data_IF_679542810083
#
_entry.id   IF_679542810083
#
_cell.length_a   1.000
_cell.length_b   1.000
_cell.length_c   1.000
_cell.angle_alpha   90.00
_cell.angle_beta   90.00
_cell.angle_gamma   90.00
#
_symmetry.space_group_name_H-M   'P 1'
#
loop_
_entity.id
_entity.type
_entity.pdbx_description
1 polymer ?
#
# COMPACT_ATOMS: atom_id res chain seq x y z
N UNK A 1 13.33 22.22 -9.80
CA UNK A 1 14.30 21.68 -10.35
C UNK A 1 14.12 20.12 -10.28
N UNK A 2 13.75 20.06 -11.88
CA UNK A 2 13.95 18.49 -11.33
C UNK A 2 15.48 17.80 -11.60
N UNK A 3 14.95 17.01 -9.87
CA UNK A 3 16.29 16.22 -9.64
C UNK A 3 16.31 14.98 -10.76
N UNK A 4 17.64 14.85 -11.17
CA UNK A 4 17.92 13.98 -12.46
C UNK A 4 17.54 12.38 -11.53
N UNK A 5 16.59 11.83 -12.12
CA UNK A 5 15.82 10.45 -11.41
C UNK A 5 16.99 9.69 -11.36
N UNK A 6 18.39 9.06 -10.38
CA UNK A 6 19.55 8.49 -10.66
C UNK A 6 19.23 7.07 -10.84
N UNK A 7 19.56 5.87 -12.11
CA UNK A 7 19.22 4.99 -12.26
C UNK A 7 20.69 4.06 -11.70
N UNK A 8 20.89 4.36 -10.73
CA UNK A 8 21.95 3.26 -10.22
C UNK A 8 21.53 2.11 -9.56
N UNK A 9 19.98 1.96 -10.12
CA UNK A 9 19.26 1.05 -9.31
C UNK A 9 18.88 1.05 -7.81
N UNK A 10 18.86 1.70 -7.13
CA UNK A 10 18.68 2.46 -5.84
C UNK A 10 17.85 3.17 -5.87
N UNK A 11 16.56 2.73 -4.49
CA UNK A 11 16.09 4.15 -4.40
C UNK A 11 16.21 4.61 -2.91
N UNK A 12 16.40 5.98 -3.31
CA UNK A 12 16.35 6.45 -1.37
C UNK A 12 15.33 6.02 -0.83
N UNK A 13 15.12 5.63 0.28
CA UNK A 13 14.06 5.13 0.88
C UNK A 13 14.30 6.05 2.31
N UNK A 14 13.33 6.54 3.14
CA UNK A 14 12.94 7.09 4.40
C UNK A 14 12.42 5.66 5.03
N UNK A 15 13.33 5.96 6.14
CA UNK A 15 12.94 4.51 7.19
C UNK A 15 13.25 5.35 8.61
N UNK A 16 11.65 4.68 9.13
CA UNK A 16 11.50 5.17 10.56
C UNK A 16 12.75 4.10 12.00
N UNK A 17 13.12 4.32 12.72
CA UNK A 17 13.95 4.54 13.96
C UNK A 17 13.66 4.51 14.84
N UNK A 18 14.02 3.98 16.23
CA UNK A 18 13.37 3.73 17.03
C UNK A 18 11.75 3.26 17.77
N UNK A 19 10.64 3.46 16.61
CA UNK A 19 9.23 3.11 16.99
C UNK A 19 9.85 1.22 17.18
N UNK A 20 10.11 0.53 15.84
CA UNK A 20 9.86 -1.02 15.75
C UNK A 20 11.52 -1.29 16.60
N UNK A 21 11.40 -2.62 17.11
CA UNK A 21 12.30 -3.64 17.61
C UNK A 21 13.54 -2.84 17.45
N UNK A 22 14.69 -2.93 17.49
CA UNK A 22 15.90 -2.79 16.95
C UNK A 22 16.49 -4.21 16.19
N UNK A 23 16.28 -5.52 15.87
CA UNK A 23 16.31 -6.70 14.79
C UNK A 23 15.70 -6.38 13.89
N UNK A 24 14.80 -5.84 13.71
CA UNK A 24 13.67 -5.37 12.51
C UNK A 24 14.41 -4.44 11.52
N UNK A 25 14.52 -3.07 12.42
CA UNK A 25 15.23 -2.16 11.32
C UNK A 25 16.79 -2.73 11.38
N UNK A 26 17.51 -3.28 11.50
CA UNK A 26 19.00 -3.82 11.31
C UNK A 26 18.91 -4.76 10.44
N UNK A 27 17.63 -5.69 10.43
CA UNK A 27 17.34 -6.96 9.35
C UNK A 27 16.71 -6.03 7.67
N UNK A 28 15.93 -4.95 7.86
CA UNK A 28 15.38 -4.25 7.18
C UNK A 28 16.99 -3.16 6.12
N UNK A 29 17.76 -3.11 6.87
CA UNK A 29 19.06 -2.27 5.71
C UNK A 29 19.94 -3.57 5.78
N UNK A 30 20.18 -4.45 5.95
CA UNK A 30 21.10 -6.05 5.95
C UNK A 30 20.19 -6.68 4.61
N UNK A 31 18.90 -7.02 4.42
CA UNK A 31 18.64 -7.70 3.98
C UNK A 31 18.11 -6.68 2.61
N UNK A 32 17.97 -5.59 2.56
CA UNK A 32 17.43 -4.21 1.29
C UNK A 32 18.62 -3.22 0.93
N UNK A 33 19.25 -2.78 1.43
CA UNK A 33 20.73 -2.22 1.07
C UNK A 33 21.87 -3.03 0.81
N UNK A 34 22.28 -2.43 0.04
CA UNK A 34 24.04 -2.94 -0.59
C UNK A 34 24.92 -3.27 0.27
N UNK A 35 25.46 -3.99 0.56
CA UNK A 35 26.45 -4.73 1.84
C UNK A 35 27.39 -3.40 2.05
N UNK A 36 28.32 -3.61 2.63
CA UNK A 36 29.43 -2.81 3.14
C UNK A 36 28.83 -0.83 3.16
N UNK A 37 27.41 -0.49 3.07
CA UNK A 37 26.78 1.24 3.14
C UNK A 37 26.85 1.82 4.43
N UNK A 38 26.50 0.58 5.41
CA UNK A 38 26.67 0.94 6.88
C UNK A 38 27.25 0.32 7.76
N UNK A 39 28.16 1.18 8.66
CA UNK A 39 28.45 0.44 9.89
C UNK A 39 26.74 0.21 10.75
N UNK A 40 26.94 -0.97 11.27
CA UNK A 40 25.81 -1.36 12.17
C UNK A 40 26.18 -0.91 13.51
N UNK A 41 27.09 -0.48 14.43
CA UNK A 41 27.16 0.59 15.27
C UNK A 41 26.56 1.88 15.51
N UNK A 42 27.21 2.36 14.27
CA UNK A 42 26.27 3.74 13.79
C UNK A 42 24.98 3.59 14.00
N UNK A 43 24.38 2.58 13.23
CA UNK A 43 22.46 2.36 13.00
C UNK A 43 22.09 1.75 14.37
N UNK A 44 22.79 1.61 15.34
CA UNK A 44 22.11 0.76 16.37
C UNK A 44 22.67 2.01 17.57
N UNK A 45 23.08 2.84 17.33
CA UNK A 45 23.14 4.26 18.11
C UNK A 45 22.48 5.29 17.88
N UNK A 46 21.94 5.11 16.20
CA UNK A 46 21.07 6.38 15.98
C UNK A 46 19.58 5.22 16.33
N UNK A 47 19.53 4.17 16.13
CA UNK A 47 18.17 3.76 16.73
C UNK A 47 17.82 3.99 18.60
N UNK A 48 18.97 4.22 19.27
CA UNK A 48 18.63 3.61 20.60
C UNK A 48 18.43 5.23 20.72
N UNK A 49 19.37 6.35 20.03
CA UNK A 49 18.77 7.80 20.34
C UNK A 49 17.39 8.15 19.89
N UNK A 50 16.52 7.48 18.84
CA UNK A 50 15.35 7.56 18.41
C UNK A 50 14.47 6.92 19.39
N UNK A 51 14.83 5.94 19.74
CA UNK A 51 14.23 4.92 21.46
C UNK A 51 14.00 5.37 22.15
N UNK A 52 14.72 6.01 22.72
CA UNK A 52 14.84 7.39 24.10
C UNK A 52 13.95 8.20 23.97
N UNK A 53 14.07 9.20 21.97
CA UNK A 53 12.72 10.10 21.94
C UNK A 53 11.46 9.12 22.59
N UNK A 54 10.86 8.46 21.24
CA UNK A 54 10.22 7.30 21.57
C UNK A 54 9.18 7.03 22.88
N UNK A 55 10.02 7.11 23.88
CA UNK A 55 9.68 6.99 25.45
C UNK A 55 9.13 8.35 25.85
N UNK A 56 9.89 9.12 25.35
CA UNK A 56 9.10 10.54 25.81
C UNK A 56 8.09 10.75 25.12
N UNK A 57 7.84 10.58 23.77
CA UNK A 57 6.78 10.72 22.98
C UNK A 57 5.32 9.80 23.31
N UNK A 58 5.80 8.52 24.39
CA UNK A 58 4.70 7.41 24.77
C UNK A 58 4.09 8.52 25.82
N UNK A 59 4.08 9.53 26.72
CA UNK A 59 4.20 9.89 27.51
C UNK A 59 3.58 11.27 27.36
N UNK A 60 4.46 12.29 26.48
CA UNK A 60 4.38 13.28 26.15
C UNK A 60 2.78 13.15 24.75
N UNK A 61 2.66 12.52 24.08
CA UNK A 61 1.31 12.30 23.28
C UNK A 61 0.32 10.79 23.29
N UNK A 62 0.69 10.85 24.51
CA UNK A 62 -0.20 9.22 25.11
C UNK A 62 -1.75 9.73 24.80
N UNK A 63 -2.37 8.40 23.64
CA UNK A 63 -3.64 8.68 22.98
C UNK A 63 -4.39 9.42 22.12
N UNK A 64 -3.05 10.15 21.59
CA UNK A 64 -3.00 10.94 20.12
C UNK A 64 -3.69 10.76 19.03
N UNK A 65 -3.40 9.20 18.89
CA UNK A 65 -3.89 8.15 17.77
C UNK A 65 -5.56 8.02 17.75
N UNK A 66 -5.66 8.00 19.25
CA UNK A 66 -7.65 8.05 19.71
C UNK A 66 -8.38 9.16 19.57
N UNK A 67 -7.75 10.64 19.29
CA UNK A 67 -7.94 11.33 19.14
C UNK A 67 -8.13 12.24 18.12
N UNK A 68 -8.43 11.32 16.90
CA UNK A 68 -8.55 11.43 15.43
C UNK A 68 -9.52 12.15 14.98
N UNK A 69 -9.73 13.36 14.53
CA UNK A 69 -10.73 14.10 13.79
C UNK A 69 -10.77 13.70 12.27
N UNK A 70 -12.34 13.05 11.90
CA UNK A 70 -12.55 12.51 10.78
C UNK A 70 -13.80 13.54 10.01
N UNK A 71 -13.31 14.37 9.30
CA UNK A 71 -13.80 15.33 8.74
C UNK A 71 -15.12 14.98 7.85
N UNK A 72 -16.39 15.56 7.49
CA UNK A 72 -17.03 14.83 6.05
C UNK A 72 -16.21 15.41 4.71
N UNK A 73 -16.28 15.10 4.02
CA UNK A 73 -16.06 15.26 2.51
C UNK A 73 -16.49 16.50 1.93
N UNK A 74 -15.67 17.21 1.82
CA UNK A 74 -16.52 18.61 1.25
C UNK A 74 -17.65 18.51 -0.36
N UNK A 75 -18.50 19.33 -0.44
CA UNK A 75 -19.09 19.10 -1.28
C UNK A 75 -18.78 18.21 -3.01
N UNK A 76 -17.26 19.42 -3.08
CA UNK A 76 -16.97 19.74 -4.72
C UNK A 76 -16.74 18.30 -5.01
N UNK A 77 -15.95 17.36 -3.46
CA UNK A 77 -15.44 16.22 -4.24
C UNK A 77 -16.14 15.03 -4.09
N UNK A 78 -17.47 15.01 -3.54
CA UNK A 78 -18.30 14.11 -3.42
C UNK A 78 -18.84 13.28 -4.73
N UNK A 79 -19.29 14.17 -6.09
CA UNK A 79 -18.74 13.35 -7.17
C UNK A 79 -18.16 12.63 -7.73
N UNK A 80 -16.97 12.52 -7.22
CA UNK A 80 -15.63 12.37 -7.75
C UNK A 80 -14.99 10.91 -6.94
N UNK A 81 -15.64 10.93 -5.18
CA UNK A 81 -15.41 10.31 -4.44
C UNK A 81 -16.96 8.91 -4.81
N UNK A 82 -17.88 8.85 -5.06
CA UNK A 82 -18.73 8.40 -5.70
C UNK A 82 -18.18 7.33 -7.14
N UNK A 83 -18.00 8.11 -8.18
CA UNK A 83 -17.27 7.59 -9.10
C UNK A 83 -16.13 6.70 -8.70
N UNK A 84 -15.15 7.16 -7.70
CA UNK A 84 -13.94 6.13 -6.95
C UNK A 84 -14.48 4.61 -6.89
N UNK A 85 -16.05 4.86 -6.27
CA UNK A 85 -16.83 3.49 -6.00
C UNK A 85 -16.85 2.50 -6.31
N UNK A 86 -17.18 3.26 -7.74
CA UNK A 86 -17.82 2.61 -8.88
C UNK A 86 -16.86 2.00 -10.06
N UNK A 87 -15.43 1.90 -9.33
CA UNK A 87 -14.25 0.94 -9.95
C UNK A 87 -14.98 -0.76 -10.38
N UNK A 88 -14.27 -1.54 -10.53
CA UNK A 88 -14.88 -2.74 -11.20
C UNK A 88 -14.30 -3.72 -9.98
N UNK A 89 -12.94 -3.29 -9.29
CA UNK A 89 -11.99 -3.64 -8.31
C UNK A 89 -12.55 -3.54 -7.07
N UNK A 90 -13.70 -2.70 -6.74
CA UNK A 90 -14.11 -2.61 -5.35
C UNK A 90 -15.66 -3.66 -5.23
N UNK A 91 -15.94 -3.97 -6.30
CA UNK A 91 -17.41 -5.28 -6.28
C UNK A 91 -17.77 -5.76 -5.54
N UNK A 92 -16.39 -6.68 -5.29
CA UNK A 92 -16.41 -8.13 -4.39
C UNK A 92 -16.31 -7.69 -3.10
N UNK A 93 -15.79 -6.73 -2.20
CA UNK A 93 -15.25 -6.31 -1.05
C UNK A 93 -15.79 -5.25 -0.34
N UNK A 94 -16.62 -4.35 -1.22
CA UNK A 94 -17.49 -3.36 -0.21
C UNK A 94 -18.89 -3.84 -0.06
N UNK A 95 -19.49 -4.83 -0.37
CA UNK A 95 -20.49 -5.12 -0.48
C UNK A 95 -21.21 -5.44 0.86
N UNK A 96 -19.78 -5.64 1.68
CA UNK A 96 -20.71 -6.41 2.90
C UNK A 96 -20.24 -5.66 4.18
N UNK A 97 -18.94 -4.56 4.14
CA UNK A 97 -18.80 -3.53 5.51
C UNK A 97 -19.25 -2.00 4.97
N UNK A 98 -19.51 -1.55 6.28
CA UNK A 98 -20.06 0.06 5.86
C UNK A 98 -18.54 0.70 5.33
N UNK A 99 -18.28 1.56 4.72
CA UNK A 99 -17.25 2.22 3.92
C UNK A 99 -17.40 3.61 3.48
N UNK A 100 -17.15 4.77 4.24
CA UNK A 100 -17.20 6.11 3.55
C UNK A 100 -16.05 7.24 3.26
N UNK A 101 -16.41 7.69 2.39
CA UNK A 101 -14.89 8.97 2.15
C UNK A 101 -15.08 9.87 3.45
N UNK A 102 -14.34 10.57 3.72
CA UNK A 102 -13.81 11.30 4.84
C UNK A 102 -12.18 12.15 5.19
N UNK A 103 -12.92 13.05 5.13
CA UNK A 103 -11.03 14.01 5.22
C UNK A 103 -10.50 13.60 6.98
N UNK A 104 -9.40 12.66 6.98
CA UNK A 104 -8.56 12.42 8.24
C UNK A 104 -8.00 13.42 8.15
N UNK A 105 -7.20 13.56 9.58
CA UNK A 105 -6.15 14.01 9.93
C UNK A 105 -4.51 13.25 9.34
N UNK A 106 -3.92 13.32 8.89
CA UNK A 106 -2.55 12.75 8.41
C UNK A 106 -2.02 12.24 9.42
N UNK A 107 -1.62 13.29 10.41
CA UNK A 107 -0.32 13.15 11.32
C UNK A 107 -0.85 11.76 12.00
N UNK A 108 -2.14 11.81 12.58
CA UNK A 108 -2.88 10.44 13.65
C UNK A 108 -2.75 9.29 13.08
N UNK A 109 -2.65 9.57 11.91
CA UNK A 109 -3.10 7.92 11.36
C UNK A 109 -1.92 7.12 11.63
N UNK A 110 -2.36 5.67 11.96
CA UNK A 110 -1.88 4.62 12.55
C UNK A 110 -0.98 3.77 11.68
N UNK A 111 0.56 3.90 11.43
CA UNK A 111 1.12 3.12 10.07
C UNK A 111 1.97 2.02 10.53
N UNK A 112 1.73 1.07 9.73
CA UNK A 112 2.78 -0.22 9.69
C UNK A 112 3.67 -0.18 9.13
N UNK A 113 3.75 0.43 8.28
CA UNK A 113 4.90 0.51 7.27
C UNK A 113 6.28 1.12 7.93
N UNK A 114 7.33 0.52 7.41
CA UNK A 114 8.25 0.70 8.24
C UNK A 114 9.45 2.51 7.43
N UNK A 115 8.69 2.01 5.95
CA UNK A 115 9.36 3.08 5.28
C UNK A 115 8.86 4.00 4.00
N UNK A 116 9.57 4.75 3.39
CA UNK A 116 8.44 6.07 2.40
C UNK A 116 9.82 5.78 1.23
N UNK A 117 9.36 5.05 -0.09
CA UNK A 117 10.44 5.42 -1.21
C UNK A 117 10.32 6.44 -1.54
N UNK A 118 11.33 7.57 -1.64
CA UNK A 118 11.25 8.85 -1.58
C UNK A 118 11.75 8.67 -2.72
N UNK A 119 11.84 8.13 -3.96
CA UNK A 119 11.93 8.45 -5.39
C UNK A 119 10.40 8.24 -6.37
N UNK A 120 10.00 6.96 -5.15
CA UNK A 120 8.22 7.34 -5.48
C UNK A 120 7.57 8.68 -5.15
N UNK A 121 7.64 9.11 -4.36
CA UNK A 121 7.01 10.84 -3.89
C UNK A 121 7.78 11.51 -5.00
N UNK A 122 9.09 11.71 -5.09
CA UNK A 122 9.17 12.62 -6.82
C UNK A 122 8.90 12.63 -7.86
N UNK A 123 8.71 11.50 -7.84
CA UNK A 123 7.55 10.84 -9.46
C UNK A 123 6.19 11.52 -9.27
N UNK A 124 5.41 11.26 -8.27
CA UNK A 124 4.31 11.65 -8.16
C UNK A 124 4.14 13.21 -7.72
N UNK A 125 5.17 14.03 -6.62
CA UNK A 125 4.93 15.29 -7.13
C UNK A 125 5.87 16.13 -8.44
N UNK A 126 6.06 15.11 -9.22
CA UNK A 126 6.63 15.68 -10.85
C UNK A 126 5.12 15.84 -11.65
N UNK A 127 4.33 14.66 -11.29
CA UNK A 127 3.00 14.60 -11.94
C UNK A 127 1.18 15.26 -11.34
N UNK A 128 1.87 15.78 -10.15
CA UNK A 128 1.02 16.45 -9.32
C UNK A 128 1.54 18.31 -9.53
N UNK A 129 0.21 19.05 -9.14
CA UNK A 129 0.25 20.75 -9.48
C UNK A 129 1.02 20.94 -7.81
N UNK A 130 1.88 22.19 -7.96
CA UNK A 130 2.34 22.32 -6.65
C UNK A 130 1.43 22.68 -5.71
N UNK A 131 0.32 23.47 -5.86
CA UNK A 131 -1.13 23.44 -5.25
C UNK A 131 -2.33 22.81 -5.56
N UNK A 132 -2.70 21.22 -5.30
CA UNK A 132 -3.51 20.88 -6.60
C UNK A 132 -5.00 21.17 -6.20
N UNK A 133 -5.91 21.24 -7.11
CA UNK A 133 -7.01 21.53 -6.37
C UNK A 133 -7.83 20.42 -6.15
N UNK A 134 -9.58 20.35 -5.58
CA UNK A 134 -10.01 19.33 -5.27
C UNK A 134 -10.23 17.98 -6.89
N UNK A 135 -9.95 18.21 -7.96
CA UNK A 135 -10.03 17.27 -8.78
C UNK A 135 -8.82 16.58 -8.66
N UNK A 136 -7.75 17.52 -8.93
CA UNK A 136 -6.52 16.49 -8.85
C UNK A 136 -6.02 15.96 -7.92
N UNK A 137 -6.90 16.18 -6.30
CA UNK A 137 -6.58 15.87 -4.81
C UNK A 137 -6.84 14.23 -4.97
N UNK A 138 -8.24 14.25 -5.25
CA UNK A 138 -9.42 13.14 -5.47
C UNK A 138 -8.83 12.35 -7.10
N UNK A 139 -7.82 12.71 -7.78
CA UNK A 139 -7.25 11.93 -8.50
C UNK A 139 -6.10 11.58 -7.87
N UNK A 140 -5.16 11.66 -7.09
CA UNK A 140 -4.10 11.52 -6.69
C UNK A 140 -4.91 10.12 -5.60
N UNK A 141 -5.73 10.34 -4.92
CA UNK A 141 -6.58 9.73 -3.77
C UNK A 141 -6.85 8.42 -4.55
N UNK A 142 -7.78 8.55 -5.42
CA UNK A 142 -8.36 7.58 -5.72
C UNK A 142 -7.95 6.69 -7.13
N UNK A 143 -7.04 7.19 -7.83
CA UNK A 143 -5.85 6.68 -8.64
C UNK A 143 -6.62 5.63 -9.72
N UNK A 144 -7.43 6.38 -10.21
CA UNK A 144 -9.03 6.23 -11.14
C UNK A 144 -8.21 5.82 -12.73
N UNK A 145 -8.61 4.78 -13.67
CA UNK A 145 -8.24 5.20 -14.80
C UNK A 145 -6.61 4.48 -15.30
N UNK A 146 -5.97 4.90 -16.32
CA UNK A 146 -5.23 4.37 -16.25
C UNK A 146 -3.84 4.21 -15.12
N UNK A 147 -3.98 5.02 -14.45
CA UNK A 147 -3.02 4.90 -13.24
C UNK A 147 -3.48 3.50 -11.56
N UNK A 148 -4.43 3.33 -12.53
CA UNK A 148 -4.84 1.80 -11.43
C UNK A 148 -4.40 0.29 -12.03
N UNK A 149 -3.86 0.40 -13.58
CA UNK A 149 -3.49 -0.50 -14.23
C UNK A 149 -1.80 0.01 -14.96
N UNK A 150 -0.75 -0.32 -13.94
CA UNK A 150 0.04 0.15 -15.19
C UNK A 150 0.90 -1.00 -15.46
N UNK A 151 1.35 -0.49 -16.99
CA UNK A 151 1.91 -1.50 -18.14
C UNK A 151 2.75 -2.45 -17.22
N UNK A 152 1.82 -3.69 -17.72
CA UNK A 152 2.44 -5.30 -17.89
C UNK A 152 3.62 -5.64 -19.17
N UNK A 153 4.40 -6.32 -19.14
CA UNK A 153 5.31 -7.22 -19.86
C UNK A 153 5.27 -8.32 -19.82
N UNK A 154 4.79 -8.65 -20.85
CA UNK A 154 4.61 -10.21 -20.56
C UNK A 154 5.52 -11.22 -21.44
N UNK A 155 6.45 -12.58 -21.07
CA UNK A 155 7.10 -13.36 -22.13
C UNK A 155 6.39 -14.70 -21.83
N UNK A 156 7.05 -15.70 -22.80
CA UNK A 156 6.12 -17.04 -22.60
C UNK A 156 7.61 -17.85 -23.31
N UNK A 157 8.27 -18.84 -22.29
CA UNK A 157 9.20 -19.37 -22.59
C UNK A 157 8.97 -21.23 -22.06
N UNK A 158 8.90 -22.23 -22.84
CA UNK A 158 9.15 -23.21 -21.93
C UNK A 158 7.90 -23.93 -21.19
N UNK A 159 6.75 -23.28 -21.41
CA UNK A 159 5.31 -23.60 -20.82
C UNK A 159 5.28 -22.52 -19.48
N UNK A 160 6.29 -21.62 -19.70
CA UNK A 160 6.09 -21.13 -18.03
C UNK A 160 5.62 -19.21 -19.05
N UNK A 161 4.75 -18.67 -18.04
CA UNK A 161 4.15 -17.43 -18.56
C UNK A 161 4.82 -16.52 -17.64
N UNK A 162 5.58 -15.06 -17.97
CA UNK A 162 6.11 -14.22 -16.49
C UNK A 162 5.70 -13.00 -17.00
N UNK A 163 5.17 -12.59 -16.35
CA UNK A 163 4.19 -11.01 -16.28
C UNK A 163 5.06 -9.95 -15.12
N UNK A 164 5.68 -9.24 -15.53
CA UNK A 164 6.50 -8.17 -14.78
C UNK A 164 5.59 -6.62 -15.15
N UNK A 165 5.69 -6.06 -14.05
CA UNK A 165 5.31 -4.40 -13.84
C UNK A 165 6.31 -3.78 -13.08
N UNK A 166 6.21 -2.43 -13.30
CA UNK A 166 7.21 -1.34 -12.83
C UNK A 166 6.44 -1.50 -10.81
N UNK A 167 5.42 -1.84 -10.79
CA UNK A 167 4.51 -1.50 -10.05
C UNK A 167 5.07 -2.70 -9.02
N UNK A 168 5.00 -2.62 -7.53
CA UNK A 168 5.08 -4.01 -6.81
C UNK A 168 3.82 -4.34 -6.38
N UNK A 169 2.74 -4.46 -6.91
CA UNK A 169 1.17 -4.47 -6.72
C UNK A 169 0.67 -5.20 -7.92
N UNK A 170 1.53 -5.80 -8.89
CA UNK A 170 1.31 -7.28 -9.86
C UNK A 170 0.45 -7.96 -9.35
N UNK A 171 -0.33 -8.81 -9.48
CA UNK A 171 -0.69 -9.57 -8.37
C UNK A 171 -1.84 -10.94 -9.40
N UNK A 172 -2.10 -12.51 -9.13
CA UNK A 172 -3.02 -12.64 -9.02
C UNK A 172 -4.27 -12.74 -8.44
N UNK A 173 -5.34 -12.46 -9.32
CA UNK A 173 -6.58 -12.07 -8.88
C UNK A 173 -7.70 -13.17 -8.73
N UNK A 174 -7.90 -13.72 -9.82
CA UNK A 174 -8.68 -14.68 -9.87
C UNK A 174 -8.39 -16.06 -10.82
N UNK A 175 -9.42 -17.40 -10.69
CA UNK A 175 -9.13 -18.13 -11.99
C UNK A 175 -10.39 -18.59 -12.16
N UNK A 176 -11.29 -18.72 -13.27
CA UNK A 176 -12.69 -19.30 -13.59
C UNK A 176 -12.10 -20.31 -14.58
N UNK A 177 -13.07 -21.27 -14.56
CA UNK A 177 -13.28 -21.79 -16.19
C UNK A 177 -14.60 -21.26 -16.74
N UNK A 178 -14.65 -20.73 -17.37
CA UNK A 178 -16.00 -20.24 -18.69
C UNK A 178 -15.47 -20.64 -20.24
N UNK A 179 -16.91 -20.85 -20.45
CA UNK A 179 -17.45 -20.88 -21.86
C UNK A 179 -16.19 -20.36 -23.12
N UNK A 180 -15.79 -21.58 -23.80
CA UNK A 180 -14.80 -20.87 -24.82
C UNK A 180 -15.14 -19.39 -25.57
N UNK A 181 -16.86 -19.54 -25.79
CA UNK A 181 -17.75 -18.97 -27.28
C UNK A 181 -17.54 -17.18 -26.03
N UNK A 182 -18.14 -17.17 -25.00
CA UNK A 182 -17.36 -15.40 -24.10
C UNK A 182 -16.16 -14.96 -24.12
N UNK A 183 -14.90 -15.77 -25.30
CA UNK A 183 -13.43 -15.00 -25.01
C UNK A 183 -13.56 -14.60 -26.60
N UNK A 184 -13.77 -13.39 -27.34
CA UNK A 184 -14.05 -12.58 -28.05
C UNK A 184 -12.59 -12.43 -28.71
N UNK A 185 -12.48 -12.39 -30.00
CA UNK A 185 -11.43 -12.19 -31.24
C UNK A 185 -9.82 -13.46 -30.54
N UNK A 186 -10.49 -14.66 -29.99
CA UNK A 186 -9.74 -15.98 -30.06
C UNK A 186 -10.27 -17.16 -30.29
N UNK A 187 -9.22 -17.61 -31.16
CA UNK A 187 -10.44 -19.32 -31.55
C UNK A 187 -8.51 -20.10 -31.21
N UNK A 188 -9.26 -20.90 -29.80
CA UNK A 188 -8.23 -22.19 -29.88
C UNK A 188 -8.25 -23.34 -30.97
N UNK A 189 -7.22 -24.27 -30.65
CA UNK A 189 -7.37 -25.53 -31.78
C UNK A 189 -8.12 -26.30 -31.23
N UNK A 190 -9.04 -26.99 -32.35
CA UNK A 190 -10.16 -28.13 -31.73
C UNK A 190 -11.35 -27.46 -31.38
N UNK A 191 -12.19 -28.13 -30.91
CA UNK A 191 -13.49 -27.97 -30.20
C UNK A 191 -13.54 -27.86 -29.02
N UNK A 192 -12.94 -26.45 -28.21
CA UNK A 192 -12.77 -26.36 -26.95
C UNK A 192 -14.01 -26.74 -26.14
N UNK A 193 -14.38 -27.49 -25.21
CA UNK A 193 -15.51 -27.67 -24.07
C UNK A 193 -15.59 -26.21 -23.15
N UNK A 194 -14.13 -26.40 -22.55
CA UNK A 194 -13.80 -24.67 -21.42
C UNK A 194 -12.83 -24.32 -21.91
N UNK A 195 -13.00 -23.41 -21.25
CA UNK A 195 -11.40 -22.29 -21.15
C UNK A 195 -11.12 -21.78 -19.79
N UNK A 196 -9.83 -22.16 -19.45
CA UNK A 196 -9.39 -21.37 -17.90
C UNK A 196 -8.82 -20.41 -18.07
N UNK A 197 -8.98 -19.35 -17.30
CA UNK A 197 -8.92 -17.66 -17.55
C UNK A 197 -8.48 -17.62 -16.18
N UNK A 198 -7.39 -17.16 -15.82
CA UNK A 198 -6.14 -16.82 -14.82
C UNK A 198 -6.15 -15.24 -15.25
N UNK A 199 -6.98 -14.45 -14.12
CA UNK A 199 -6.90 -12.98 -14.09
C UNK A 199 -5.74 -12.36 -13.50
N UNK A 200 -4.56 -11.66 -14.08
CA UNK A 200 -3.80 -11.17 -13.19
C UNK A 200 -3.80 -9.62 -13.53
N UNK A 201 -3.41 -8.85 -12.16
CA UNK A 201 -3.61 -7.24 -12.39
C UNK A 201 -3.73 -7.05 -10.49
N UNK A 202 -3.71 -5.99 -10.51
CA UNK A 202 -3.82 -5.02 -9.57
C UNK A 202 -5.25 -4.81 -8.72
N UNK A 203 -4.90 -4.33 -7.46
CA UNK A 203 -5.63 -4.35 -6.33
C UNK A 203 -6.01 -2.57 -6.30
N UNK A 204 -7.31 -2.58 -5.82
CA UNK A 204 -7.20 -1.29 -5.80
C UNK A 204 -6.60 -0.23 -5.44
N UNK A 205 -6.05 0.48 -5.87
CA UNK A 205 -4.54 1.79 -5.51
C UNK A 205 -5.41 3.05 -4.86
N UNK A 206 -6.26 2.89 -3.81
CA UNK A 206 -6.98 3.69 -3.36
C UNK A 206 -5.93 4.62 -1.69
N UNK A 207 -6.60 5.53 -1.25
CA UNK A 207 -5.72 5.66 0.11
C UNK A 207 -7.22 5.23 0.64
N UNK A 208 -7.35 4.09 1.59
CA UNK A 208 -7.47 3.58 2.47
C UNK A 208 -6.97 3.36 3.85
N UNK A 209 -8.17 3.28 4.95
CA UNK A 209 -8.01 2.83 5.97
C UNK A 209 -9.02 2.06 6.83
N UNK A 210 -8.45 1.24 7.80
CA UNK A 210 -9.48 0.74 8.62
C UNK A 210 -9.75 1.56 10.14
N UNK A 211 -10.99 1.77 10.38
CA UNK A 211 -11.52 1.91 11.77
C UNK A 211 -11.42 0.56 12.82
N UNK A 212 -10.48 0.95 13.81
CA UNK A 212 -10.97 0.31 15.19
C UNK A 212 -11.40 0.50 16.44
N UNK A 213 -12.18 1.26 16.96
CA UNK A 213 -12.70 1.67 17.48
C UNK A 213 -12.48 3.35 17.60
N UNK A 214 -11.60 3.42 18.61
CA UNK A 214 -11.25 5.07 17.69
C UNK A 214 -9.97 5.49 16.96
N UNK A 215 -9.23 4.44 16.79
CA UNK A 215 -8.12 4.82 15.77
C UNK A 215 -8.61 4.28 14.04
N UNK A 216 -7.75 4.68 13.20
CA UNK A 216 -7.40 4.86 12.14
C UNK A 216 -6.40 4.32 11.91
N UNK A 217 -6.13 2.88 11.05
CA UNK A 217 -5.18 2.25 10.33
C UNK A 217 -5.32 2.45 8.92
N UNK A 218 -3.87 3.59 8.75
CA UNK A 218 -3.77 3.52 7.06
C UNK A 218 -3.28 1.97 6.28
N UNK A 219 -4.14 1.80 5.98
CA UNK A 219 -4.08 0.72 4.69
C UNK A 219 -3.55 0.45 3.71
N UNK A 220 -4.17 1.35 2.77
CA UNK A 220 -2.87 1.67 1.47
C UNK A 220 -2.88 3.67 1.37
N UNK A 221 -1.82 3.80 0.56
CA UNK A 221 -1.36 5.07 0.40
C UNK A 221 -0.90 5.87 0.78
N UNK A 222 0.43 5.71 1.98
CA UNK A 222 1.61 6.16 2.63
C UNK A 222 2.15 7.48 1.65
N UNK A 223 2.22 6.66 0.50
CA UNK A 223 3.41 7.49 -0.34
C UNK A 223 2.48 8.35 -0.70
N UNK A 224 0.98 8.79 -1.25
CA UNK A 224 0.64 9.68 -1.47
C UNK A 224 -0.14 10.34 -0.42
N UNK A 225 0.26 10.31 0.96
CA UNK A 225 -0.15 11.03 2.03
C UNK A 225 0.81 11.65 2.63
N UNK A 226 2.14 10.89 2.07
CA UNK A 226 3.15 11.66 2.64
C UNK A 226 3.48 13.08 1.59
N UNK A 227 3.22 12.84 0.09
CA UNK A 227 3.15 13.87 -0.94
C UNK A 227 2.15 15.03 -0.48
N UNK A 228 0.82 14.63 -0.20
CA UNK A 228 -0.15 15.83 0.40
C UNK A 228 0.21 16.37 1.46
N UNK A 229 1.18 15.58 2.69
CA UNK A 229 1.57 16.84 4.00
C UNK A 229 2.86 17.11 3.57
N UNK A 230 3.38 16.75 2.77
CA UNK A 230 4.83 17.55 2.20
C UNK A 230 4.51 19.15 1.41
N UNK A 231 3.20 19.08 1.15
CA UNK A 231 2.13 20.03 -0.09
C UNK A 231 1.38 20.74 1.06
N UNK A 232 1.95 20.64 2.65
CA UNK A 232 1.35 21.15 3.41
C UNK A 232 -0.40 20.58 3.99
N UNK A 233 -0.87 20.01 3.07
CA UNK A 233 -2.67 19.57 3.82
C UNK A 233 -2.01 18.75 5.38
N UNK A 234 -2.99 19.38 5.91
CA UNK A 234 -3.33 18.58 7.55
C UNK A 234 -3.91 17.29 7.25
N UNK A 235 -5.65 17.47 6.14
CA UNK A 235 -6.48 16.78 5.87
C UNK A 235 -6.26 15.94 4.54
N UNK A 236 -6.59 14.82 4.63
CA UNK A 236 -7.12 14.25 3.13
C UNK A 236 -7.98 13.08 2.82
N UNK A 237 -8.79 13.33 1.67
CA UNK A 237 -9.79 12.40 1.29
C UNK A 237 -8.84 10.70 1.73
N UNK A 238 -10.08 10.15 2.47
CA UNK A 238 -9.78 8.91 3.16
C UNK A 238 -10.90 7.53 2.57
N UNK A 239 -10.58 6.74 2.09
CA UNK A 239 -11.98 6.10 2.11
C UNK A 239 -11.82 5.05 3.79
N UNK A 240 -12.55 4.89 4.78
CA UNK A 240 -12.38 4.74 5.77
C UNK A 240 -13.48 2.96 5.80
N UNK A 241 -12.99 2.14 6.77
CA UNK A 241 -13.82 0.85 6.40
C UNK A 241 -14.50 1.33 7.72
N UNK A 242 -15.74 0.94 8.47
CA UNK A 242 -15.50 0.37 10.07
C UNK A 242 -15.46 -0.75 10.04
N UNK A 243 -14.62 -1.24 10.93
CA UNK A 243 -14.35 -2.82 11.65
C UNK A 243 -14.89 -3.07 12.86
N UNK A 244 -15.34 -2.17 13.74
CA UNK A 244 -15.20 -1.97 15.05
C UNK A 244 -15.74 -2.51 15.47
N UNK A 245 -16.88 -3.68 15.32
CA UNK A 245 -17.74 -4.61 15.34
C UNK A 245 -18.03 -5.88 14.55
N UNK A 246 -16.67 -6.37 13.90
CA UNK A 246 -17.08 -7.87 13.59
C UNK A 246 -15.67 -8.46 13.57
N UNK A 247 -16.19 -9.77 13.51
CA UNK A 247 -14.65 -11.03 13.03
C UNK A 247 -14.24 -10.65 11.63
N UNK A 248 -14.84 -9.15 10.77
CA UNK A 248 -14.23 -9.03 9.61
C UNK A 248 -12.71 -8.27 9.80
N UNK A 249 -12.76 -7.74 11.17
CA UNK A 249 -11.33 -6.98 11.63
C UNK A 249 -10.22 -7.98 11.03
N UNK A 250 -10.24 -9.16 10.90
CA UNK A 250 -9.42 -10.27 11.33
C UNK A 250 -9.05 -10.14 9.43
N UNK A 251 -9.93 -9.67 8.52
CA UNK A 251 -9.99 -9.50 7.23
C UNK A 251 -9.54 -8.63 6.57
N UNK A 252 -9.70 -7.22 7.38
CA UNK A 252 -9.30 -6.10 7.23
C UNK A 252 -8.15 -5.76 7.43
N UNK A 253 -7.77 -5.87 8.60
CA UNK A 253 -6.89 -5.53 9.15
C UNK A 253 -5.12 -5.89 8.47
N UNK A 254 -4.21 -5.15 8.00
CA UNK A 254 -2.80 -5.61 7.83
C UNK A 254 -2.18 -6.78 8.57
N UNK A 255 -1.62 -7.55 7.74
CA UNK A 255 -1.17 -8.67 8.42
C UNK A 255 0.05 -8.43 9.35
N UNK A 256 0.38 -7.55 9.03
CA UNK A 256 1.94 -6.66 10.54
C UNK A 256 1.09 -6.63 11.43
N UNK A 257 0.11 -5.65 11.42
CA UNK A 257 -1.24 -4.97 12.47
C UNK A 257 -1.87 -6.01 13.30
N UNK A 258 -2.38 -7.20 12.06
CA UNK A 258 -2.74 -8.61 13.04
C UNK A 258 -1.49 -9.70 13.89
N UNK A 259 -0.62 -9.10 13.23
CA UNK A 259 0.29 -10.54 13.86
C UNK A 259 1.14 -9.76 15.51
N UNK A 260 0.56 -7.82 15.47
CA UNK A 260 0.81 -7.55 16.62
C UNK A 260 -0.32 -6.58 17.11
N UNK A 261 -0.59 -7.07 17.34
CA UNK A 261 -2.07 -6.11 18.14
C UNK A 261 -2.11 -5.05 19.05
N UNK A 262 -0.88 -5.98 20.28
CA UNK A 262 -0.97 -5.08 21.24
C UNK A 262 -0.05 -4.01 20.92
N UNK A 263 0.86 -4.02 20.08
CA UNK A 263 1.50 -2.89 19.32
C UNK A 263 0.54 -1.25 18.59
N UNK A 264 -0.15 -2.44 17.88
CA UNK A 264 -0.60 -1.13 16.73
C UNK A 264 -2.06 -0.55 17.78
N UNK A 265 -2.44 -1.58 18.26
CA UNK A 265 -3.91 -1.10 18.58
C UNK A 265 -4.16 -0.96 20.51
N UNK A 266 -3.01 -1.56 20.88
CA UNK A 266 -3.28 -2.12 22.61
C UNK A 266 -2.27 -0.15 23.09
N UNK A 267 -1.32 -0.10 22.90
CA UNK A 267 -0.08 0.77 23.08
C UNK A 267 -0.99 2.49 23.06
N UNK A 268 -0.30 3.10 24.49
CA UNK A 268 -0.75 4.38 24.00
C UNK A 268 -0.56 5.44 23.01
N UNK A 269 0.34 4.86 22.38
CA UNK A 269 1.09 6.02 21.38
C UNK A 269 1.96 4.94 20.11
N UNK A 270 0.76 4.51 19.37
CA UNK A 270 1.52 3.54 18.25
C UNK A 270 2.22 4.34 17.23
N UNK A 271 2.93 3.53 16.47
CA UNK A 271 3.45 4.38 15.06
C UNK A 271 2.51 5.25 14.61
N UNK A 272 2.78 6.65 14.36
CA UNK A 272 2.04 7.47 13.85
C UNK A 272 1.97 7.97 12.23
N UNK A 273 1.53 8.32 11.65
CA UNK A 273 1.93 9.08 10.22
C UNK A 273 3.13 10.50 10.17
N UNK A 274 2.68 11.21 11.06
CA UNK A 274 4.25 11.89 11.68
C UNK A 274 5.13 11.79 12.08
N UNK A 275 5.34 10.52 12.03
CA UNK A 275 6.35 10.17 12.48
C UNK A 275 7.24 10.06 11.11
N UNK A 276 7.00 9.92 9.98
CA UNK A 276 7.85 10.10 9.12
C UNK A 276 8.17 11.41 8.52
N UNK A 277 7.69 12.69 9.19
CA UNK A 277 8.45 14.10 9.48
C UNK A 277 8.87 14.34 10.01
N UNK A 278 9.68 13.36 11.23
CA UNK A 278 10.41 14.01 12.36
C UNK A 278 11.86 13.26 12.13
N UNK A 279 12.35 14.29 11.58
CA UNK A 279 14.04 13.89 11.05
C UNK A 279 14.75 13.03 12.17
N UNK A 280 14.40 13.14 13.66
CA UNK A 280 15.22 12.51 14.66
C UNK A 280 14.81 10.53 15.18
N UNK A 281 13.06 10.60 14.18
CA UNK A 281 12.66 9.21 13.72
C UNK A 281 12.78 8.63 12.78
N UNK A 282 13.36 9.62 12.17
CA UNK A 282 13.71 8.90 10.28
C UNK A 282 15.20 8.84 10.04
N UNK A 283 15.41 7.98 9.27
CA UNK A 283 16.83 8.21 8.11
C UNK A 283 16.57 7.86 7.06
N UNK A 284 17.46 7.63 6.04
CA UNK A 284 17.56 7.83 4.50
C UNK A 284 18.32 6.90 4.09
N UNK A 285 18.03 5.79 3.90
CA UNK A 285 18.97 4.53 3.23
C UNK A 285 18.56 4.10 1.53
N UNK A 286 19.68 4.07 0.79
CA UNK A 286 19.81 3.44 -0.61
C UNK A 286 19.32 1.94 -0.49
N UNK A 287 17.79 2.05 -0.93
CA UNK A 287 17.35 0.75 -0.93
C UNK A 287 17.22 -0.32 -1.98
N UNK A 288 17.97 -1.09 -2.38
CA UNK A 288 18.17 -1.77 -3.81
C UNK A 288 16.41 -2.13 -4.53
N UNK A 289 16.25 -1.57 -5.67
CA UNK A 289 15.29 -1.60 -6.43
C UNK A 289 14.55 -2.95 -6.58
N UNK A 290 13.33 -3.57 -6.66
CA UNK A 290 12.93 -4.98 -7.04
C UNK A 290 12.27 -4.61 -7.69
N UNK A 291 12.32 -5.51 -9.08
CA UNK A 291 10.94 -5.76 -9.53
C UNK A 291 10.39 -6.74 -9.80
N UNK A 292 9.16 -6.85 -9.27
CA UNK A 292 8.09 -7.99 -8.87
C UNK A 292 7.44 -8.74 -9.97
N UNK A 293 7.85 -9.86 -10.54
CA UNK A 293 6.83 -10.56 -11.64
C UNK A 293 6.16 -11.88 -11.23
N UNK A 294 4.91 -11.98 -11.68
CA UNK A 294 4.31 -13.25 -11.58
C UNK A 294 4.86 -14.40 -12.45
N UNK A 295 5.20 -15.42 -11.96
CA UNK A 295 5.43 -16.71 -12.98
C UNK A 295 4.38 -17.76 -12.72
N UNK A 296 3.12 -17.82 -13.95
CA UNK A 296 2.36 -18.82 -14.20
C UNK A 296 3.00 -20.45 -14.93
N UNK A 297 2.83 -21.46 -14.03
CA UNK A 297 3.21 -22.59 -14.92
C UNK A 297 1.70 -23.00 -14.99
N UNK A 298 1.22 -24.16 -15.83
CA UNK A 298 0.24 -25.00 -15.75
C UNK A 298 0.34 -26.38 -16.13
N UNK A 299 0.30 -27.16 -15.14
CA UNK A 299 0.17 -28.66 -14.49
C UNK A 299 -1.06 -28.87 -15.14
N UNK A 300 -1.27 -30.02 -16.75
CA UNK A 300 -2.60 -30.69 -16.62
C UNK A 300 -2.05 -32.00 -16.63
N UNK A 301 -2.90 -32.47 -15.44
CA UNK A 301 -2.67 -34.12 -15.19
C UNK A 301 -3.92 -35.10 -16.00
N UNK A 302 -3.86 -35.59 -16.65
CA UNK A 302 -4.77 -37.03 -16.96
C UNK A 302 -4.80 -37.82 -15.69
N UNK A 303 -6.24 -37.94 -15.11
CA UNK A 303 -6.33 -39.04 -14.20
C UNK A 303 -7.40 -39.91 -14.86
N UNK A 304 -7.44 -41.10 -14.12
CA UNK A 304 -8.85 -41.90 -14.06
C UNK A 304 -9.44 -42.00 -13.23
N UNK A 305 -10.87 -41.85 -13.56
CA UNK A 305 -11.78 -41.81 -12.36
C UNK A 305 -12.58 -42.61 -13.12
N UNK A 306 -13.38 -43.57 -12.52
CA UNK A 306 -14.52 -44.78 -12.35
C UNK A 306 -15.49 -44.21 -12.81
N UNK A 307 -16.62 -44.37 -13.52
CA UNK A 307 -17.55 -43.63 -14.68
C UNK A 307 -18.48 -44.16 -13.31
N UNK A 308 -19.59 -42.97 -13.27
CA UNK A 308 -20.58 -42.90 -12.19
C UNK A 308 -21.61 -43.66 -12.80
#
# INVERSE_FOLDING_TARGET
MPTDINDDGLDPTLLLKGLFPLPKFIRFVRERCPPGRFDEATLVEEWRNARALVRRLHQDEADAADAMDALALPEEMQPLAEQALRQPSMHRMTSVVSRCWQMVEIDRLVVFQECINLRHIDQLAAATAASPDAREIMELVARSGRHAHPDVRFTQSDGSYTFASASNDLRFLDVAAIDPRCIADYEPFGAASHALVIYLGFSDNLISATRIGRRIILTNGSHRLYLLRRLGFRYAPCLVTDASDSDLSDVLLPAAVKQDRQFYLGASRPPMFKDYLDPSLTCTVPVTRKHYALRAKLDLQRITVPSL
#
